data_IF_110857381695
#
_entry.id   IF_110857381695
#
_cell.length_a   1.000
_cell.length_b   1.000
_cell.length_c   1.000
_cell.angle_alpha   90.00
_cell.angle_beta   90.00
_cell.angle_gamma   90.00
#
_symmetry.space_group_name_H-M   'P 1'
#
loop_
_entity.id
_entity.type
_entity.pdbx_description
1 polymer ?
#
# COMPACT_ATOMS: atom_id res chain seq x y z
N UNK A 1 -1.75 -45.74 35.32
CA UNK A 1 -0.20 -46.06 34.42
C UNK A 1 0.51 -45.10 34.67
N UNK A 2 1.48 -44.43 35.76
CA UNK A 2 1.97 -42.88 35.79
C UNK A 2 3.09 -42.83 35.10
N UNK A 3 2.93 -41.83 34.37
CA UNK A 3 4.05 -41.19 32.93
C UNK A 3 4.88 -41.62 34.40
N UNK A 4 6.46 -41.97 33.56
CA UNK A 4 7.53 -41.99 34.66
C UNK A 4 7.97 -39.79 34.91
N UNK A 5 8.55 -39.71 35.32
CA UNK A 5 8.93 -38.01 36.20
C UNK A 5 9.47 -37.57 34.79
N UNK A 6 10.74 -37.91 34.32
CA UNK A 6 11.09 -37.57 32.90
C UNK A 6 10.05 -37.30 31.63
N UNK A 7 9.33 -38.08 31.69
CA UNK A 7 8.62 -37.95 30.43
C UNK A 7 7.92 -36.81 30.50
N UNK A 8 6.96 -36.77 31.93
CA UNK A 8 6.53 -35.35 32.26
C UNK A 8 7.02 -33.86 31.87
N UNK A 9 8.03 -33.81 32.21
CA UNK A 9 9.35 -32.76 31.93
C UNK A 9 9.14 -32.55 30.44
N UNK A 10 9.77 -34.00 30.16
CA UNK A 10 9.19 -33.53 28.34
C UNK A 10 8.36 -32.91 27.43
N UNK A 11 6.91 -33.44 27.87
CA UNK A 11 5.82 -33.18 27.45
C UNK A 11 5.50 -31.77 27.72
N UNK A 12 5.74 -31.14 29.11
CA UNK A 12 5.93 -29.71 29.60
C UNK A 12 6.58 -28.81 28.86
N UNK A 13 7.74 -29.32 28.28
CA UNK A 13 8.95 -28.36 27.54
C UNK A 13 8.23 -28.54 26.30
N UNK A 14 7.31 -29.41 25.68
CA UNK A 14 7.00 -29.42 24.58
C UNK A 14 5.96 -28.62 24.28
N UNK A 15 5.07 -28.53 24.94
CA UNK A 15 3.91 -27.75 25.71
C UNK A 15 4.09 -25.98 25.31
N UNK A 16 5.39 -25.90 26.15
CA UNK A 16 5.73 -24.75 26.52
C UNK A 16 6.66 -24.36 24.77
N UNK A 17 7.48 -24.98 24.03
CA UNK A 17 7.73 -24.61 23.15
C UNK A 17 6.93 -24.46 21.84
N UNK A 18 5.69 -25.06 22.00
CA UNK A 18 4.48 -25.05 21.16
C UNK A 18 3.19 -23.84 21.29
N UNK A 19 3.76 -23.22 22.66
CA UNK A 19 2.76 -22.54 22.72
C UNK A 19 3.98 -20.96 22.66
N UNK A 20 4.94 -21.12 22.85
CA UNK A 20 5.88 -20.12 22.02
C UNK A 20 6.40 -19.93 21.00
N UNK A 21 6.25 -20.86 19.94
CA UNK A 21 6.42 -20.84 18.64
C UNK A 21 4.44 -20.49 18.22
N UNK A 22 3.47 -20.67 19.09
CA UNK A 22 2.06 -20.97 18.64
C UNK A 22 1.91 -19.45 18.65
N UNK A 23 2.27 -18.47 19.72
CA UNK A 23 2.16 -17.14 20.12
C UNK A 23 3.03 -16.42 19.06
N UNK A 24 4.29 -16.81 18.75
CA UNK A 24 5.03 -15.91 17.54
C UNK A 24 4.36 -16.04 16.50
N UNK A 25 3.46 -16.31 15.74
CA UNK A 25 2.22 -16.87 14.52
C UNK A 25 1.65 -16.82 15.00
N UNK A 26 0.77 -16.33 15.97
CA UNK A 26 -0.19 -14.85 16.70
C UNK A 26 0.12 -13.83 16.46
N UNK A 27 1.38 -13.33 16.59
CA UNK A 27 1.83 -12.48 17.14
C UNK A 27 1.91 -11.89 15.67
N UNK A 28 2.72 -12.65 14.60
CA UNK A 28 2.92 -12.62 12.85
C UNK A 28 1.21 -11.59 12.62
N UNK A 29 0.69 -12.01 12.94
CA UNK A 29 -0.86 -11.60 12.83
C UNK A 29 -1.44 -10.32 13.01
N UNK A 30 -0.70 -9.95 13.92
CA UNK A 30 -1.03 -8.42 14.03
C UNK A 30 -1.59 -7.89 12.82
N UNK A 31 -3.01 -7.90 12.59
CA UNK A 31 -3.58 -6.76 11.93
C UNK A 31 -2.55 -5.89 11.59
N UNK A 32 -2.06 -5.86 10.05
CA UNK A 32 -1.21 -4.81 9.33
C UNK A 32 -2.63 -3.51 9.59
N UNK A 33 -2.29 -2.34 10.43
CA UNK A 33 -3.62 -1.61 10.44
C UNK A 33 -4.18 -1.08 9.03
N UNK A 34 -4.99 -1.04 8.40
CA UNK A 34 -5.76 -0.58 7.18
C UNK A 34 -5.41 0.58 7.67
N UNK A 35 -5.36 1.17 6.31
CA UNK A 35 -5.67 2.81 6.23
C UNK A 35 -7.08 3.14 5.93
N UNK A 36 -7.45 4.22 5.26
CA UNK A 36 -8.89 4.35 5.31
C UNK A 36 -9.63 3.75 3.59
N UNK A 37 -8.72 3.49 2.82
CA UNK A 37 -8.66 2.44 1.97
C UNK A 37 -8.56 1.50 1.73
N UNK A 38 -8.25 0.99 2.89
CA UNK A 38 -8.34 -0.88 3.31
C UNK A 38 -6.55 -1.28 2.89
N UNK A 39 -5.88 -0.53 2.86
CA UNK A 39 -4.73 -0.92 2.34
C UNK A 39 -4.01 -1.03 3.53
N UNK A 40 -3.07 -2.05 3.64
CA UNK A 40 -2.49 -2.49 4.62
C UNK A 40 -1.15 -2.53 3.96
N UNK A 41 -0.26 -2.59 4.80
CA UNK A 41 1.94 -2.31 5.08
C UNK A 41 1.92 -3.21 4.11
N UNK A 42 1.57 -4.88 4.45
CA UNK A 42 2.04 -5.81 3.56
C UNK A 42 1.58 -5.75 2.25
N UNK A 43 0.64 -4.62 1.85
CA UNK A 43 -0.05 -5.30 0.64
C UNK A 43 1.04 -4.64 -0.47
N UNK A 44 0.91 -4.80 -1.73
CA UNK A 44 2.33 -4.95 -2.93
C UNK A 44 1.90 -3.55 -3.24
N UNK A 45 2.68 -2.65 -3.17
CA UNK A 45 2.78 -0.96 -3.64
C UNK A 45 3.41 -1.42 -5.08
N UNK A 46 3.02 -0.44 -6.54
CA UNK A 46 3.91 -0.13 -7.31
C UNK A 46 4.27 0.70 -8.27
N UNK A 47 5.04 1.59 -8.19
CA UNK A 47 5.14 2.66 -8.59
C UNK A 47 5.38 3.11 -10.06
N UNK A 48 4.44 3.64 -11.04
CA UNK A 48 4.31 3.77 -11.99
C UNK A 48 4.55 5.33 -12.51
N UNK A 49 5.79 5.82 -13.25
CA UNK A 49 5.50 6.76 -13.92
C UNK A 49 4.82 6.73 -15.68
N UNK A 50 4.13 7.56 -15.71
CA UNK A 50 3.84 7.35 -17.21
C UNK A 50 4.00 8.52 -17.87
N UNK A 51 4.79 8.66 -18.81
CA UNK A 51 4.33 10.34 -19.46
C UNK A 51 5.00 9.39 -20.66
N UNK A 52 3.67 10.32 -21.71
CA UNK A 52 3.73 10.32 -23.39
C UNK A 52 3.40 11.64 -23.77
N UNK A 53 3.71 12.10 -25.31
CA UNK A 53 4.11 11.92 -26.12
C UNK A 53 5.96 12.52 -26.43
N UNK A 54 6.52 13.33 -25.84
CA UNK A 54 7.84 13.84 -26.05
C UNK A 54 8.55 13.61 -25.11
N UNK A 55 9.19 12.55 -24.51
CA UNK A 55 10.66 11.45 -23.56
C UNK A 55 10.61 10.82 -22.61
N UNK A 56 10.78 10.42 -22.49
CA UNK A 56 11.62 8.91 -20.99
C UNK A 56 10.29 9.19 -19.90
N UNK A 57 9.36 8.15 -20.17
CA UNK A 57 9.46 6.23 -19.98
C UNK A 57 10.56 5.95 -18.97
N UNK A 58 10.37 6.30 -17.63
CA UNK A 58 11.29 5.50 -17.11
C UNK A 58 10.59 5.24 -15.53
N UNK A 59 11.31 4.45 -14.75
CA UNK A 59 11.13 4.09 -13.39
C UNK A 59 9.94 3.22 -12.96
N UNK A 60 9.44 2.18 -12.95
CA UNK A 60 8.59 1.33 -11.83
C UNK A 60 9.36 0.77 -11.25
N UNK A 61 9.12 1.40 -9.57
CA UNK A 61 9.38 1.12 -8.50
C UNK A 61 8.66 -0.23 -8.09
N UNK A 62 8.69 -1.76 -8.16
CA UNK A 62 7.97 -2.46 -7.89
C UNK A 62 8.23 -3.15 -6.45
N UNK A 63 9.30 -2.58 -5.47
CA UNK A 63 9.48 -2.79 -4.44
C UNK A 63 10.27 -1.73 -3.47
N UNK A 64 9.42 -1.94 -2.22
CA UNK A 64 9.55 -0.42 -1.49
C UNK A 64 10.23 -1.29 -0.04
N UNK A 65 11.03 -0.42 0.22
CA UNK A 65 11.76 -0.70 1.76
C UNK A 65 10.90 -0.56 2.93
N UNK A 66 10.63 -1.75 4.20
CA UNK A 66 9.82 -1.30 5.10
C UNK A 66 9.33 -0.16 5.34
N UNK A 67 10.78 1.02 5.61
CA UNK A 67 10.87 2.48 5.85
C UNK A 67 9.97 2.67 4.92
N UNK A 68 10.04 3.00 4.06
CA UNK A 68 9.53 3.43 2.72
C UNK A 68 8.37 3.03 2.72
N UNK A 69 7.95 1.87 2.88
CA UNK A 69 6.21 1.68 3.30
C UNK A 69 5.52 2.35 4.09
N UNK A 70 5.85 1.88 5.37
CA UNK A 70 5.22 3.15 6.51
C UNK A 70 5.54 4.35 6.02
N UNK A 71 6.53 5.21 5.36
CA UNK A 71 6.40 6.81 5.15
C UNK A 71 4.85 6.48 3.77
N UNK A 72 4.75 6.20 3.31
CA UNK A 72 3.40 6.12 2.31
C UNK A 72 3.19 5.39 2.87
N UNK A 73 2.62 4.59 3.94
CA UNK A 73 0.60 4.20 4.76
C UNK A 73 0.55 5.69 5.56
N UNK A 74 1.83 6.33 6.17
CA UNK A 74 1.64 7.31 6.90
C UNK A 74 1.13 8.34 6.40
N UNK A 75 1.60 8.51 5.21
CA UNK A 75 1.15 9.34 3.48
C UNK A 75 -0.78 9.05 3.54
N UNK A 76 -0.70 7.65 3.21
CA UNK A 76 -2.34 7.83 2.39
C UNK A 76 -3.41 7.91 3.94
N UNK A 77 -2.77 7.68 4.88
CA UNK A 77 -3.90 7.58 6.14
C UNK A 77 -3.83 9.34 6.56
N UNK A 78 -2.91 10.48 5.66
CA UNK A 78 -2.87 11.93 5.91
C UNK A 78 -4.40 12.66 5.14
N UNK A 79 -4.11 11.70 3.64
CA UNK A 79 -5.05 12.12 2.75
C UNK A 79 -6.38 12.79 3.47
N UNK A 80 -6.83 14.01 3.25
CA UNK A 80 -7.87 14.66 3.65
C UNK A 80 -9.16 15.08 2.29
N UNK A 81 -9.96 13.92 2.35
CA UNK A 81 -10.68 14.06 0.86
C UNK A 81 -11.53 15.41 0.59
N UNK A 82 -11.11 15.68 -0.43
CA UNK A 82 -11.59 17.17 -0.99
C UNK A 82 -13.03 17.11 -1.67
N UNK A 83 -13.10 16.30 -2.86
CA UNK A 83 -13.98 16.08 -3.80
C UNK A 83 -14.34 14.42 -4.52
N UNK A 84 -15.40 14.98 -4.73
CA UNK A 84 -15.02 13.66 -6.29
C UNK A 84 -15.22 13.85 -7.59
N UNK A 85 -14.83 13.24 -8.36
CA UNK A 85 -14.65 13.86 -9.68
C UNK A 85 -15.25 13.04 -10.47
N UNK A 86 -16.02 13.68 -11.58
CA UNK A 86 -16.49 13.09 -12.71
C UNK A 86 -15.63 11.92 -13.30
N UNK A 87 -16.15 11.06 -14.01
CA UNK A 87 -15.59 9.79 -14.40
C UNK A 87 -15.57 11.08 -15.81
N UNK A 88 -14.11 10.88 -16.41
CA UNK A 88 -13.61 11.15 -17.69
C UNK A 88 -14.07 10.45 -18.22
N UNK A 89 -14.58 10.69 -19.86
CA UNK A 89 -15.04 10.07 -20.83
C UNK A 89 -14.38 9.69 -22.01
N UNK A 90 -12.87 10.46 -21.48
CA UNK A 90 -11.96 10.14 -22.54
C UNK A 90 -10.84 9.81 -21.95
N UNK A 91 -9.80 8.68 -22.72
CA UNK A 91 -8.61 8.36 -22.05
C UNK A 91 -7.43 9.78 -21.55
N UNK A 92 -7.53 9.76 -20.61
CA UNK A 92 -6.73 11.06 -19.69
C UNK A 92 -4.59 10.38 -19.71
N UNK A 93 -4.07 10.74 -20.90
CA UNK A 93 -2.65 10.48 -21.32
C UNK A 93 -1.65 11.53 -20.64
N UNK A 94 -1.46 10.89 -19.57
CA UNK A 94 0.51 11.95 -19.48
C UNK A 94 0.05 11.99 -17.81
N UNK A 95 0.19 11.23 -16.84
CA UNK A 95 -0.31 11.36 -15.57
C UNK A 95 1.37 10.98 -15.29
N UNK A 96 2.27 12.11 -14.26
CA UNK A 96 3.50 11.98 -14.26
C UNK A 96 4.13 10.56 -13.45
N UNK A 97 3.69 10.40 -12.03
CA UNK A 97 3.97 9.77 -11.14
C UNK A 97 2.51 8.82 -10.67
N UNK A 98 2.15 8.14 -10.68
CA UNK A 98 1.29 6.91 -9.93
C UNK A 98 1.93 5.63 -8.88
N UNK A 99 0.68 5.70 -8.01
CA UNK A 99 1.16 4.43 -6.94
C UNK A 99 -0.22 3.77 -7.58
N UNK A 100 0.25 2.67 -7.44
CA UNK A 100 -0.71 1.75 -7.76
C UNK A 100 -0.63 0.15 -7.09
N UNK A 101 -2.31 -0.02 -6.26
CA UNK A 101 -2.39 -0.87 -5.52
C UNK A 101 -3.22 -1.83 -6.00
N UNK A 102 -2.39 -3.34 -5.99
CA UNK A 102 -3.77 -3.95 -7.16
C UNK A 102 -4.33 -5.00 -5.70
N UNK A 103 -5.64 -5.39 -6.67
CA UNK A 103 -6.03 -6.36 -5.20
C UNK A 103 -5.85 -7.88 -6.07
N UNK A 104 -6.66 -8.91 -5.20
CA UNK A 104 -6.51 -10.37 -5.68
C UNK A 104 -7.37 -10.15 -6.96
N UNK A 105 -8.49 -9.84 -6.99
CA UNK A 105 -9.53 -9.97 -7.83
C UNK A 105 -9.06 -9.20 -9.01
N UNK A 106 -7.75 -8.62 -9.24
CA UNK A 106 -7.56 -8.30 -10.22
C UNK A 106 -8.00 -6.72 -10.36
N UNK A 107 -8.96 -6.11 -9.74
CA UNK A 107 -9.10 -4.91 -9.72
C UNK A 107 -7.62 -3.92 -8.99
N UNK A 108 -7.45 -2.77 -8.60
CA UNK A 108 -6.56 -1.92 -8.52
C UNK A 108 -7.22 -0.15 -8.38
N UNK A 109 -6.09 0.08 -7.26
CA UNK A 109 -6.09 1.59 -6.88
C UNK A 109 -5.71 2.59 -7.40
N UNK A 110 -5.39 2.98 -7.95
CA UNK A 110 -4.28 4.28 -8.27
C UNK A 110 -4.57 5.62 -7.73
N UNK A 111 -3.12 5.90 -7.08
CA UNK A 111 -3.06 7.29 -6.29
C UNK A 111 -2.03 8.40 -7.24
N UNK A 112 -2.53 9.18 -8.15
CA UNK A 112 -2.10 10.09 -9.10
C UNK A 112 -1.56 11.14 -8.38
N UNK A 113 0.25 11.88 -8.23
CA UNK A 113 0.49 12.74 -7.76
C UNK A 113 0.23 13.97 -8.91
N UNK A 114 -0.79 15.10 -8.91
CA UNK A 114 -1.14 16.26 -9.54
C UNK A 114 -0.75 17.45 -8.60
N UNK A 115 -1.49 18.54 -8.61
CA UNK A 115 -2.28 19.62 -7.84
C UNK A 115 -2.56 19.15 -6.71
N UNK A 116 -3.45 18.41 -6.74
CA UNK A 116 -3.90 17.37 -5.86
C UNK A 116 -3.64 15.64 -5.86
N UNK A 117 -3.64 14.51 -4.97
CA UNK A 117 -3.78 13.51 -5.19
C UNK A 117 -5.12 12.92 -5.57
N UNK A 118 -5.36 12.53 -6.91
CA UNK A 118 -6.75 12.07 -7.15
C UNK A 118 -6.03 10.34 -7.05
N UNK A 119 -7.58 9.74 -6.52
CA UNK A 119 -7.58 8.58 -6.16
C UNK A 119 -8.66 7.95 -7.82
N UNK A 120 -7.81 6.47 -8.32
CA UNK A 120 -8.80 6.07 -8.90
C UNK A 120 -8.85 4.85 -9.06
N UNK A 121 -10.28 4.27 -8.77
CA UNK A 121 -10.45 2.57 -8.51
C UNK A 121 -11.09 2.36 -9.93
N UNK A 122 -10.57 1.24 -10.38
CA UNK A 122 -10.37 0.30 -11.62
C UNK A 122 -11.06 -1.48 -11.03
N UNK A 123 -11.84 -1.80 -12.11
CA UNK A 123 -12.09 -2.97 -12.22
C UNK A 123 -11.05 -3.67 -12.60
N UNK A 124 -11.16 -5.07 -12.36
CA UNK A 124 -10.54 -6.40 -13.13
C UNK A 124 -10.11 -5.90 -14.55
N UNK A 125 -11.07 -5.31 -15.41
CA UNK A 125 -10.70 -5.30 -16.43
C UNK A 125 -10.20 -3.87 -16.85
N UNK A 126 -9.94 -2.86 -16.00
CA UNK A 126 -8.99 -1.72 -15.93
C UNK A 126 -10.76 -0.37 -16.62
N UNK A 127 -11.47 -0.84 -16.22
CA UNK A 127 -12.54 -0.10 -15.77
C UNK A 127 -12.90 1.03 -14.98
N UNK A 128 -12.50 2.31 -15.12
CA UNK A 128 -12.13 3.43 -13.88
C UNK A 128 -14.29 3.41 -13.51
N UNK A 129 -13.93 2.93 -11.93
CA UNK A 129 -15.00 2.97 -11.27
C UNK A 129 -15.55 4.71 -10.86
N UNK A 130 -14.68 4.55 -9.93
CA UNK A 130 -14.61 5.83 -9.40
C UNK A 130 -13.25 6.92 -9.64
N UNK A 131 -13.82 8.25 -9.36
CA UNK A 131 -12.14 9.10 -9.04
C UNK A 131 -12.39 10.20 -8.36
N UNK A 132 -11.39 10.45 -7.53
CA UNK A 132 -11.66 11.17 -5.70
C UNK A 132 -10.58 12.10 -5.90
N UNK A 133 -10.89 13.53 -5.63
CA UNK A 133 -9.50 14.00 -5.20
C UNK A 133 -9.28 14.44 -3.67
N UNK A 134 -8.15 14.40 -3.57
CA UNK A 134 -7.77 14.39 -1.81
C UNK A 134 -6.78 15.60 -1.74
N UNK A 135 -6.47 16.19 -0.99
CA UNK A 135 -5.31 16.80 -0.12
C UNK A 135 -4.41 16.54 0.96
N UNK A 136 -3.65 16.96 1.14
CA UNK A 136 -2.33 16.64 2.34
C UNK A 136 -1.18 18.03 2.70
N UNK A 137 -1.27 17.71 4.07
CA UNK A 137 0.08 18.57 4.17
C UNK A 137 1.13 19.12 3.48
N UNK A 138 1.91 20.24 3.01
CA UNK A 138 3.30 20.42 2.08
C UNK A 138 4.24 19.47 3.01
N UNK A 139 3.86 19.40 3.96
CA UNK A 139 5.49 18.52 4.75
C UNK A 139 4.93 16.63 4.17
N UNK A 140 3.93 16.10 4.39
CA UNK A 140 3.37 14.68 3.90
C UNK A 140 3.85 14.55 2.77
N UNK A 141 3.27 15.81 1.85
CA UNK A 141 3.61 16.01 0.49
C UNK A 141 5.30 15.60 -0.13
N UNK A 142 5.95 16.52 0.99
CA UNK A 142 7.26 16.54 -0.04
C UNK A 142 8.16 14.90 0.78
N UNK A 143 7.91 14.38 1.93
CA UNK A 143 8.02 13.29 2.75
C UNK A 143 7.87 11.83 0.98
N UNK A 144 6.54 12.36 0.94
CA UNK A 144 6.36 11.11 0.11
C UNK A 144 6.84 11.52 -1.69
N UNK A 145 6.51 12.51 -2.10
CA UNK A 145 7.46 12.60 -3.05
C UNK A 145 8.89 12.36 -3.30
N UNK A 146 9.67 13.00 -2.23
CA UNK A 146 11.10 12.39 -2.02
C UNK A 146 11.39 10.97 -2.37
N UNK A 147 10.94 9.67 -1.72
CA UNK A 147 10.05 8.75 -1.89
C UNK A 147 9.99 7.78 -3.58
N UNK A 148 9.18 8.80 -3.70
CA UNK A 148 8.54 8.48 -4.89
C UNK A 148 9.56 8.95 -6.49
N UNK A 149 10.86 9.62 -5.80
CA UNK A 149 11.28 9.96 -7.22
C UNK A 149 10.77 11.59 -7.89
N UNK A 150 9.32 12.23 -7.50
CA UNK A 150 9.00 13.18 -7.92
C UNK A 150 9.55 14.61 -7.58
N UNK A 151 10.13 15.27 -8.64
CA UNK A 151 10.56 16.40 -8.70
C UNK A 151 9.66 18.05 -8.92
N UNK A 152 9.06 18.34 -8.28
CA UNK A 152 8.44 19.50 -8.89
C UNK A 152 9.42 20.55 -9.31
N UNK A 153 9.43 21.47 -10.61
CA UNK A 153 9.86 22.90 -10.73
C UNK A 153 8.76 23.86 -10.27
#
# INVERSE_FOLDING_TARGET
MLLSKKKWVIAVILVAVLAVIGGAALQSRQLCPENQFGIKEGDPFYLTHLYNVNGVVGAEKMQFTPKERRTIMKFLASLEHKKSLALPTETIYGVPVRLVVPEEDGSRTDFSFNEDIRLGRYDQNGKLLSLDSYTCSKRARSNVCKILGITWE
#
